data_IF_011518823922
#
_entry.id   IF_011518823922
#
_cell.length_a   1.000
_cell.length_b   1.000
_cell.length_c   1.000
_cell.angle_alpha   90.00
_cell.angle_beta   90.00
_cell.angle_gamma   90.00
#
_symmetry.space_group_name_H-M   'P 1'
#
loop_
_entity.id
_entity.type
_entity.pdbx_description
1 polymer ?
#
# COMPACT_ATOMS: atom_id res chain seq x y z
N UNK A 1 -6.72 11.24 15.98
CA UNK A 1 -8.01 11.15 15.40
C UNK A 1 -8.01 11.51 13.78
N UNK A 2 -8.72 10.97 13.18
CA UNK A 2 -9.04 11.18 11.61
C UNK A 2 -9.42 12.83 11.10
N UNK A 3 -8.81 12.51 9.66
CA UNK A 3 -9.25 13.83 9.14
C UNK A 3 -10.83 14.53 8.93
N UNK A 4 -11.18 13.22 8.77
CA UNK A 4 -12.66 13.35 8.68
C UNK A 4 -13.40 13.87 9.84
N UNK A 5 -13.24 13.43 11.15
CA UNK A 5 -13.81 14.03 12.01
C UNK A 5 -12.67 15.40 12.91
N UNK A 6 -11.79 15.32 12.53
CA UNK A 6 -11.18 16.93 12.92
C UNK A 6 -11.85 17.83 11.60
N UNK A 7 -11.95 17.83 10.86
CA UNK A 7 -12.43 18.76 9.93
C UNK A 7 -14.44 18.58 9.88
N UNK A 8 -15.09 17.75 10.64
CA UNK A 8 -16.35 18.02 10.84
C UNK A 8 -16.56 18.15 12.09
N UNK A 9 -16.14 18.99 13.01
CA UNK A 9 -16.04 19.39 14.64
C UNK A 9 -15.81 20.69 14.89
N UNK A 10 -15.87 21.87 13.40
CA UNK A 10 -15.22 23.11 13.07
C UNK A 10 -13.76 23.57 14.30
N UNK A 11 -13.95 24.81 14.55
CA UNK A 11 -12.66 25.95 15.19
C UNK A 11 -13.00 24.65 16.38
N UNK A 12 -11.33 24.20 16.69
CA UNK A 12 -11.02 23.53 18.37
C UNK A 12 -10.28 24.56 18.93
N UNK A 13 -10.26 24.47 20.15
CA UNK A 13 -8.79 25.10 21.35
C UNK A 13 -8.84 23.84 22.03
N UNK A 14 -7.44 23.75 22.52
CA UNK A 14 -6.79 22.46 23.30
C UNK A 14 -6.97 21.38 22.64
N UNK A 15 -5.57 20.49 22.53
CA UNK A 15 -5.92 18.73 22.46
C UNK A 15 -5.70 18.11 23.57
N UNK A 16 -6.51 17.21 24.00
CA UNK A 16 -5.89 16.59 25.88
C UNK A 16 -7.09 15.07 24.90
N UNK A 17 -6.34 14.03 25.77
CA UNK A 17 -7.03 12.54 24.98
C UNK A 17 -8.70 12.73 26.23
N UNK A 18 -8.45 13.14 27.25
CA UNK A 18 -9.91 13.18 27.49
C UNK A 18 -11.05 13.54 26.41
N UNK A 19 -10.82 15.06 25.70
CA UNK A 19 -11.43 16.15 24.78
C UNK A 19 -11.45 15.45 23.80
N UNK A 20 -10.51 14.54 23.50
CA UNK A 20 -10.67 13.88 21.82
C UNK A 20 -11.39 12.69 22.54
N UNK A 21 -11.34 11.79 23.00
CA UNK A 21 -12.59 10.67 23.26
C UNK A 21 -13.91 11.07 23.32
N UNK A 22 -14.04 12.82 24.15
CA UNK A 22 -16.03 12.81 23.82
C UNK A 22 -15.83 13.52 22.74
N UNK A 23 -14.83 13.73 21.84
CA UNK A 23 -14.72 14.44 20.59
C UNK A 23 -15.14 12.97 19.64
N UNK A 24 -14.14 11.81 20.10
CA UNK A 24 -15.02 10.50 18.98
C UNK A 24 -16.30 10.15 19.36
N UNK A 25 -16.77 10.20 20.67
CA UNK A 25 -17.69 9.50 20.90
C UNK A 25 -19.25 10.37 20.39
N UNK A 26 -19.04 11.74 20.58
CA UNK A 26 -20.18 12.61 19.64
C UNK A 26 -19.77 12.70 18.08
N UNK A 27 -18.99 12.49 17.37
CA UNK A 27 -19.05 12.14 16.27
C UNK A 27 -19.45 10.82 15.89
N UNK A 28 -19.45 9.62 16.62
CA UNK A 28 -19.84 8.51 16.20
C UNK A 28 -21.34 8.24 16.57
N UNK A 29 -22.09 8.97 17.36
CA UNK A 29 -23.50 9.06 17.66
C UNK A 29 -23.86 10.08 16.81
N UNK A 30 -23.27 10.51 16.05
CA UNK A 30 -23.95 11.72 15.39
C UNK A 30 -24.16 10.43 13.94
N UNK A 31 -23.39 10.37 13.78
CA UNK A 31 -23.14 9.47 12.11
C UNK A 31 -23.31 8.03 12.41
N UNK A 32 -24.37 7.30 13.21
CA UNK A 32 -24.61 6.34 13.79
C UNK A 32 -25.28 5.53 12.39
N UNK A 33 -25.79 6.39 11.49
CA UNK A 33 -27.27 5.58 10.78
C UNK A 33 -26.28 5.93 9.45
N UNK A 34 -25.50 6.31 9.29
CA UNK A 34 -24.11 6.38 8.16
C UNK A 34 -22.71 5.54 8.51
N UNK A 35 -22.72 4.29 9.26
CA UNK A 35 -21.51 3.92 10.00
C UNK A 35 -21.58 2.44 8.91
N UNK A 36 -20.41 2.41 8.27
CA UNK A 36 -20.33 1.15 7.62
C UNK A 36 -19.29 0.14 8.74
N UNK A 37 -20.51 -1.24 8.51
CA UNK A 37 -19.50 -2.17 9.33
C UNK A 37 -18.51 -2.33 8.65
N UNK A 38 -17.07 -2.73 9.30
CA UNK A 38 -15.95 -3.27 8.84
C UNK A 38 -16.01 -4.57 8.28
N UNK A 39 -15.68 -5.34 6.62
CA UNK A 39 -16.02 -6.32 5.83
C UNK A 39 -14.61 -6.81 6.10
N UNK A 40 -14.22 -8.01 6.79
CA UNK A 40 -12.78 -8.57 6.46
C UNK A 40 -12.40 -8.90 5.16
N UNK A 41 -11.64 -9.25 4.66
CA UNK A 41 -10.96 -9.64 3.36
C UNK A 41 -11.45 -11.04 3.63
N UNK A 42 -11.33 -11.70 2.17
CA UNK A 42 -11.66 -12.83 2.34
C UNK A 42 -10.40 -13.46 2.64
N UNK A 43 -10.29 -14.88 3.09
CA UNK A 43 -8.84 -15.33 2.98
C UNK A 43 -7.72 -15.76 2.51
N UNK A 44 -8.26 -15.52 1.04
CA UNK A 44 -7.46 -15.97 -0.46
C UNK A 44 -6.86 -14.63 -0.62
N UNK A 45 -7.54 -13.29 -0.33
CA UNK A 45 -6.97 -12.07 -0.36
C UNK A 45 -5.92 -11.60 0.51
N UNK A 46 -5.79 -12.33 2.01
CA UNK A 46 -5.36 -12.26 2.66
C UNK A 46 -3.94 -13.11 2.20
N UNK A 47 -3.85 -14.13 1.92
CA UNK A 47 -2.79 -15.46 1.54
C UNK A 47 -1.96 -14.55 0.85
N UNK A 48 -2.86 -13.61 -0.54
CA UNK A 48 -1.80 -12.69 -1.75
C UNK A 48 -1.36 -11.22 -0.84
N UNK A 49 -1.42 -10.98 0.00
CA UNK A 49 -1.38 -9.52 0.85
C UNK A 49 0.03 -9.91 1.72
N UNK A 50 0.12 -11.50 2.56
CA UNK A 50 1.13 -12.10 3.08
C UNK A 50 2.18 -12.50 2.15
N UNK A 51 2.11 -13.00 1.12
CA UNK A 51 2.58 -13.85 -0.37
C UNK A 51 3.79 -12.26 -0.74
N UNK A 52 3.01 -10.94 -0.73
CA UNK A 52 3.57 -9.84 -0.86
C UNK A 52 4.37 -9.15 -0.52
N UNK A 53 3.85 -9.10 0.77
CA UNK A 53 4.77 -8.56 2.06
C UNK A 53 5.85 -9.67 2.03
N UNK A 54 6.13 -10.99 1.77
CA UNK A 54 7.12 -11.45 1.86
C UNK A 54 8.24 -11.41 1.02
N UNK A 55 7.38 -10.88 -0.35
CA UNK A 55 8.29 -10.63 -1.60
C UNK A 55 9.18 -9.51 -1.31
N UNK A 56 7.96 -8.56 -0.79
CA UNK A 56 8.62 -6.78 -0.75
C UNK A 56 10.22 -7.07 0.22
N UNK A 57 9.86 -7.78 1.58
CA UNK A 57 10.58 -8.05 2.23
C UNK A 57 12.54 -8.70 1.87
N UNK A 58 11.57 -10.04 1.30
CA UNK A 58 12.98 -10.47 0.48
C UNK A 58 13.78 -9.61 -0.31
N UNK A 59 12.40 -8.86 -1.62
CA UNK A 59 13.53 -7.98 -2.62
C UNK A 59 14.66 -6.73 -1.65
N UNK A 60 13.51 -6.34 -0.47
CA UNK A 60 14.74 -5.01 0.35
C UNK A 60 16.01 -6.08 0.53
N UNK A 61 15.80 -7.19 1.30
CA UNK A 61 17.14 -7.76 1.85
C UNK A 61 18.02 -8.19 0.57
N UNK A 62 18.15 -8.51 -0.63
CA UNK A 62 18.79 -8.28 -1.63
C UNK A 62 19.71 -6.90 -2.17
N UNK A 63 18.27 -6.29 -2.32
CA UNK A 63 18.94 -4.58 -2.46
C UNK A 63 19.84 -4.34 -1.35
N UNK A 64 19.54 -4.39 -0.34
CA UNK A 64 20.70 -4.54 1.08
C UNK A 64 21.63 -5.22 1.02
N UNK A 65 21.57 -6.57 0.88
CA UNK A 65 23.25 -6.89 0.24
C UNK A 65 24.51 -6.85 -0.89
N UNK A 66 23.26 -6.20 -1.76
CA UNK A 66 24.04 -5.41 -3.08
C UNK A 66 24.44 -3.96 -2.88
N UNK A 67 23.59 -3.78 -2.21
CA UNK A 67 24.24 -2.41 -1.58
C UNK A 67 25.60 -2.13 -0.86
N UNK A 68 25.11 -2.90 0.04
CA UNK A 68 26.21 -3.34 0.87
C UNK A 68 27.84 -3.94 0.08
N UNK A 69 27.89 -4.41 -0.69
CA UNK A 69 29.06 -4.55 -1.49
C UNK A 69 29.54 -3.71 -2.76
N UNK A 70 28.65 -2.79 -3.15
CA UNK A 70 28.66 -1.60 -4.12
C UNK A 70 29.45 -0.24 -3.15
N UNK A 71 29.05 -0.29 -1.64
CA UNK A 71 29.42 0.86 -0.78
C UNK A 71 31.34 -0.21 -0.55
N UNK A 72 31.04 -0.66 -0.37
CA UNK A 72 32.93 -1.64 0.42
C UNK A 72 33.67 -1.47 -0.73
N UNK A 73 33.20 -1.27 -1.85
CA UNK A 73 34.36 -1.22 -3.44
C UNK A 73 34.70 0.54 -3.25
N UNK A 74 33.81 1.80 -2.44
CA UNK A 74 34.54 2.92 -2.68
C UNK A 74 35.57 3.08 -1.23
N UNK A 75 35.65 2.00 -0.39
CA UNK A 75 36.38 1.87 0.72
C UNK A 75 37.25 1.69 0.82
N UNK A 76 37.19 0.11 0.13
CA UNK A 76 38.69 -0.84 0.42
C UNK A 76 38.47 -2.19 -1.00
N UNK A 77 39.24 -2.22 -1.69
CA UNK A 77 39.24 -2.60 -3.10
C UNK A 77 39.63 -4.27 -2.82
N UNK A 78 39.29 -4.91 -1.69
CA UNK A 78 39.54 -6.29 -1.25
C UNK A 78 38.41 -7.04 -0.69
N UNK A 79 37.57 -6.64 0.43
CA UNK A 79 36.90 -6.77 1.39
C UNK A 79 35.71 -7.21 0.03
N UNK A 80 34.77 -6.18 -0.49
CA UNK A 80 34.07 -6.55 -1.80
C UNK A 80 34.02 -8.02 -2.57
N UNK A 81 35.26 -8.15 -2.78
CA UNK A 81 35.12 -9.51 -3.56
C UNK A 81 35.08 -10.57 -2.42
N UNK A 82 35.47 -10.32 -1.27
CA UNK A 82 35.22 -11.49 -0.35
C UNK A 82 32.99 -11.72 -0.08
N UNK A 83 32.96 -9.86 0.41
CA UNK A 83 31.96 -9.74 0.69
C UNK A 83 30.50 -10.38 -0.90
N UNK A 84 31.04 -10.36 -1.75
CA UNK A 84 30.34 -10.90 -3.26
C UNK A 84 30.72 -12.03 -3.26
N UNK A 85 31.72 -12.71 -2.45
CA UNK A 85 32.12 -14.42 -2.39
C UNK A 85 30.62 -15.10 -1.80
N UNK A 86 30.85 -14.81 -0.57
CA UNK A 86 30.01 -15.08 0.55
C UNK A 86 28.37 -14.89 -0.02
N UNK A 87 28.35 -13.53 -0.19
CA UNK A 87 26.45 -13.02 -0.49
C UNK A 87 25.99 -13.73 -1.81
N UNK A 88 26.85 -14.39 -2.51
CA UNK A 88 26.35 -14.88 -4.08
C UNK A 88 25.35 -15.70 -3.59
N UNK A 89 25.49 -17.26 -2.87
CA UNK A 89 24.73 -18.31 -2.67
C UNK A 89 23.51 -17.41 -2.10
N UNK A 90 23.36 -16.67 -0.83
CA UNK A 90 22.48 -16.08 0.04
C UNK A 90 21.30 -15.32 -1.77
N UNK A 91 22.13 -14.70 -2.55
CA UNK A 91 21.00 -13.60 -3.27
C UNK A 91 20.60 -14.66 -4.31
N UNK A 92 21.25 -15.76 -4.24
CA UNK A 92 20.85 -16.91 -5.60
C UNK A 92 19.65 -17.82 -4.72
N UNK A 93 19.78 -17.85 -3.17
CA UNK A 93 18.60 -18.32 -2.81
C UNK A 93 17.33 -17.67 -2.41
N UNK A 94 17.78 -16.09 -2.35
CA UNK A 94 16.46 -15.49 -2.03
C UNK A 94 15.71 -15.31 -3.76
N UNK A 95 16.70 -15.05 -4.83
CA UNK A 95 15.94 -15.18 -6.08
C UNK A 95 15.20 -16.55 -6.44
N UNK A 96 15.18 -17.64 -5.97
CA UNK A 96 15.03 -18.97 -6.31
C UNK A 96 13.82 -18.58 -5.57
N UNK A 97 13.78 -18.38 -4.04
CA UNK A 97 12.53 -18.26 -3.37
C UNK A 97 11.37 -17.21 -4.04
N UNK A 98 11.84 -16.35 -4.29
CA UNK A 98 10.88 -14.92 -5.28
C UNK A 98 10.51 -15.45 -6.17
N UNK A 99 11.26 -16.28 -7.30
CA UNK A 99 10.35 -17.02 -8.22
C UNK A 99 9.10 -18.25 -7.97
N UNK A 100 9.75 -18.57 -6.29
CA UNK A 100 8.59 -19.79 -5.66
C UNK A 100 7.50 -19.04 -5.36
N UNK A 101 7.82 -17.86 -4.90
CA UNK A 101 6.25 -16.85 -4.57
C UNK A 101 5.39 -16.62 -5.47
N UNK A 102 6.43 -16.34 -6.38
CA UNK A 102 5.64 -15.37 -7.87
C UNK A 102 4.84 -16.75 -8.56
N UNK A 103 4.91 -18.14 -8.11
CA UNK A 103 4.75 -18.87 -8.99
C UNK A 103 3.25 -19.31 -7.61
N UNK A 104 3.38 -19.48 -6.84
CA UNK A 104 2.64 -19.39 -5.75
C UNK A 104 1.23 -18.29 -5.58
N UNK A 105 1.89 -17.11 -6.05
CA UNK A 105 0.97 -16.01 -6.29
C UNK A 105 0.11 -16.82 -7.61
N UNK A 106 0.74 -17.17 -8.73
CA UNK A 106 -0.11 -17.08 -9.77
C UNK A 106 -0.98 -18.64 -9.56
N UNK A 107 -0.63 -19.73 -8.68
CA UNK A 107 -1.75 -20.49 -8.74
C UNK A 107 -2.85 -20.03 -7.51
N UNK A 108 -2.46 -19.23 -6.69
CA UNK A 108 -3.95 -18.79 -6.18
C UNK A 108 -4.42 -17.79 -7.01
N UNK A 109 -4.30 -16.95 -8.32
CA UNK A 109 -4.98 -16.53 -8.90
C UNK A 109 -5.98 -17.48 -9.67
N UNK A 110 -5.24 -18.69 -10.53
CA UNK A 110 -5.96 -19.07 -11.43
C UNK A 110 -6.99 -20.11 -10.22
N UNK A 111 -6.46 -20.20 -9.29
CA UNK A 111 -7.42 -21.18 -8.27
C UNK A 111 -8.96 -20.92 -8.13
N UNK A 112 -9.15 -19.40 -8.06
CA UNK A 112 -10.44 -17.93 -7.76
C UNK A 112 -10.89 -17.77 -8.89
N UNK A 113 -11.91 -17.90 -10.02
CA UNK A 113 -11.97 -17.46 -11.09
C UNK A 113 -12.14 -15.81 -10.72
N UNK A 114 -13.51 -15.63 -9.49
CA UNK A 114 -13.47 -14.30 -9.37
C UNK A 114 -12.07 -13.77 -9.53
N UNK A 115 -11.18 -13.94 -8.72
CA UNK A 115 -9.35 -13.09 -8.77
C UNK A 115 -8.87 -12.63 -10.14
N UNK A 116 -9.23 -14.37 -11.04
CA UNK A 116 -8.14 -13.90 -12.02
C UNK A 116 -9.45 -13.06 -12.80
N UNK A 117 -10.84 -13.34 -13.05
CA UNK A 117 -11.26 -11.90 -14.01
C UNK A 117 -10.60 -10.65 -13.23
N UNK A 118 -10.47 -10.72 -12.14
CA UNK A 118 -10.32 -8.96 -11.82
C UNK A 118 -8.94 -9.05 -12.06
N UNK A 119 -8.00 -9.72 -11.73
CA UNK A 119 -6.60 -9.81 -12.32
C UNK A 119 -6.38 -9.29 -13.62
N UNK A 120 -7.32 -10.18 -14.45
CA UNK A 120 -7.37 -9.77 -15.77
C UNK A 120 -7.33 -8.42 -16.28
N UNK A 121 -8.87 -8.17 -15.96
CA UNK A 121 -8.96 -6.52 -16.21
C UNK A 121 -7.71 -5.11 -15.39
N UNK A 122 -7.22 -5.42 -14.19
CA UNK A 122 -6.20 -4.39 -13.91
C UNK A 122 -5.34 -4.62 -14.72
N UNK A 123 -4.92 -6.00 -15.28
CA UNK A 123 -3.70 -5.74 -16.08
C UNK A 123 -3.85 -5.51 -17.55
N UNK A 124 -5.18 -5.18 -17.76
CA UNK A 124 -5.38 -5.10 -19.28
C UNK A 124 -5.12 -3.55 -19.69
N UNK A 125 -4.98 -2.28 -18.33
CA UNK A 125 -4.50 -1.05 -18.09
C UNK A 125 -2.49 -1.44 -18.67
N UNK A 126 -2.44 -0.18 -19.88
CA UNK A 126 -1.29 -0.41 -20.05
C UNK A 126 -0.07 0.23 -18.91
N UNK A 127 0.47 -0.24 -18.73
CA UNK A 127 2.01 -0.11 -17.65
C UNK A 127 1.59 -0.43 -15.99
N UNK A 128 0.31 -1.22 -16.03
CA UNK A 128 -0.17 -2.13 -14.57
C UNK A 128 0.59 -3.45 -14.71
N UNK A 129 1.54 -3.87 -13.95
CA UNK A 129 2.51 -5.33 -13.91
C UNK A 129 1.81 -6.37 -12.98
N UNK A 130 1.99 -7.31 -12.99
CA UNK A 130 1.28 -8.79 -12.09
C UNK A 130 1.58 -8.01 -10.75
N UNK A 131 2.39 -6.98 -9.93
CA UNK A 131 2.43 -6.63 -8.30
C UNK A 131 1.69 -5.50 -8.54
N UNK A 132 1.65 -4.57 -9.21
CA UNK A 132 0.85 -3.54 -9.02
C UNK A 132 -0.76 -4.13 -9.15
N UNK A 133 -1.12 -4.62 -9.91
CA UNK A 133 -2.35 -5.22 -10.26
C UNK A 133 -2.54 -6.19 -9.19
N UNK A 134 -2.13 -6.62 -8.30
CA UNK A 134 -2.42 -7.59 -7.30
C UNK A 134 -2.80 -6.83 -5.74
N UNK A 135 -1.50 -5.87 -5.65
CA UNK A 135 -1.19 -4.89 -4.71
C UNK A 135 -2.37 -4.12 -4.70
N UNK A 136 -3.33 -3.61 -5.83
CA UNK A 136 -4.27 -2.76 -6.18
C UNK A 136 -5.48 -3.74 -5.48
N UNK A 137 -5.28 -4.85 -6.28
CA UNK A 137 -6.42 -5.98 -5.61
C UNK A 137 -6.61 -5.80 -4.10
N UNK A 138 -5.66 -6.07 -3.32
CA UNK A 138 -5.15 -6.27 -1.81
C UNK A 138 -5.59 -4.85 -1.88
N UNK A 139 -5.18 -3.98 -1.85
CA UNK A 139 -5.70 -2.71 -1.35
C UNK A 139 -6.72 -1.97 -1.50
N UNK A 140 -7.65 -2.32 -2.47
CA UNK A 140 -9.28 -2.40 -2.12
C UNK A 140 -10.16 -3.29 -1.94
N UNK A 141 -9.53 -4.29 -1.21
CA UNK A 141 -10.02 -5.37 -0.86
C UNK A 141 -11.32 -5.69 -2.55
N UNK A 142 -11.00 -6.48 -3.42
CA UNK A 142 -11.36 -6.61 -4.25
C UNK A 142 -12.47 -5.55 -5.16
N UNK A 143 -11.93 -4.17 -5.17
CA UNK A 143 -12.75 -3.11 -5.67
C UNK A 143 -14.44 -2.79 -4.43
N UNK A 144 -13.90 -3.18 -3.58
CA UNK A 144 -15.43 -3.25 -2.79
C UNK A 144 -15.52 -2.26 -1.88
N UNK A 145 -13.99 -1.64 -1.20
CA UNK A 145 -13.67 -0.21 -0.53
C UNK A 145 -14.47 0.69 -1.05
N UNK A 146 -14.64 1.33 -2.62
CA UNK A 146 -14.75 2.49 -2.85
C UNK A 146 -15.58 2.30 -4.09
N UNK A 147 -16.76 3.14 -4.21
CA UNK A 147 -17.57 2.93 -5.45
C UNK A 147 -17.34 3.94 -6.30
N UNK A 148 -16.59 4.96 -6.29
CA UNK A 148 -16.13 5.45 -7.55
C UNK A 148 -14.78 5.58 -7.95
N UNK A 149 -14.28 5.62 -9.48
CA UNK A 149 -12.82 5.84 -9.42
C UNK A 149 -11.82 6.48 -8.36
N UNK A 150 -12.80 8.32 -8.68
CA UNK A 150 -12.82 9.29 -7.92
C UNK A 150 -12.07 9.46 -6.60
N UNK A 151 -13.28 8.55 -5.92
CA UNK A 151 -12.52 8.44 -4.63
C UNK A 151 -11.62 7.79 -4.09
N UNK A 152 -11.15 6.65 -5.11
CA UNK A 152 -9.69 5.49 -5.12
C UNK A 152 -8.55 6.85 -5.16
N UNK A 153 -8.82 7.70 -6.28
CA UNK A 153 -7.93 8.29 -7.02
C UNK A 153 -7.44 9.82 -5.77
N UNK A 154 -8.83 10.57 -4.98
CA UNK A 154 -8.68 11.25 -4.43
C UNK A 154 -8.06 10.82 -2.97
N UNK A 155 -7.91 9.22 -2.59
CA UNK A 155 -7.45 8.68 -1.28
C UNK A 155 -6.03 8.11 -1.39
N UNK A 156 -5.39 7.99 -2.84
CA UNK A 156 -4.65 7.84 -3.62
C UNK A 156 -3.05 9.25 -3.19
N UNK A 157 -4.45 10.02 -3.57
CA UNK A 157 -3.34 11.54 -2.85
C UNK A 157 -2.95 11.94 -4.37
N UNK A 158 -3.50 11.68 -5.57
CA UNK A 158 -3.18 12.14 -6.75
C UNK A 158 -3.70 12.57 -7.93
N UNK A 159 -4.69 13.55 -7.17
CA UNK A 159 -5.78 14.36 -8.02
C UNK A 159 -5.65 15.77 -6.71
N UNK A 160 -5.43 16.35 -7.94
CA UNK A 160 -5.14 17.79 -7.53
C UNK A 160 -5.96 18.75 -6.80
N UNK A 161 -6.45 19.29 -5.56
CA UNK A 161 -7.82 20.20 -5.79
C UNK A 161 -7.26 21.38 -5.78
N UNK A 162 -8.17 22.34 -6.42
CA UNK A 162 -8.31 23.58 -5.86
C UNK A 162 -8.05 24.23 -4.69
N UNK A 163 -6.56 24.94 -4.60
CA UNK A 163 -6.87 25.71 -2.90
C UNK A 163 -7.13 26.99 -2.89
N UNK A 164 -8.64 27.22 -3.23
CA UNK A 164 -9.36 28.77 -3.11
C UNK A 164 -10.26 28.67 -2.45
N UNK A 165 -10.05 29.70 -1.08
CA UNK A 165 -10.87 30.24 -0.29
C UNK A 165 -11.23 31.66 -0.52
N UNK A 166 -12.43 32.16 -0.63
CA UNK A 166 -13.28 33.11 -1.55
C UNK A 166 -12.41 33.96 -2.14
N UNK A 167 -12.39 35.10 -2.12
CA UNK A 167 -12.00 36.12 -2.94
C UNK A 167 -10.49 36.55 -2.75
N UNK A 168 -10.08 36.39 -1.98
CA UNK A 168 -8.14 36.67 -1.63
C UNK A 168 -7.39 35.66 -1.32
N UNK A 169 -7.76 33.79 -1.37
CA UNK A 169 -6.95 33.21 -1.53
C UNK A 169 -6.94 32.11 -2.96
N UNK A 170 -5.74 32.31 -3.34
CA UNK A 170 -5.36 31.45 -5.18
C UNK A 170 -4.48 31.47 -5.22
N UNK A 171 -4.41 29.79 -4.80
CA UNK A 171 -2.76 29.00 -4.68
C UNK A 171 -2.85 28.24 -6.00
N UNK A 172 -1.86 27.49 -6.22
CA UNK A 172 -1.68 26.81 -7.17
C UNK A 172 -2.30 25.56 -6.40
N UNK A 173 -3.07 24.60 -7.32
CA UNK A 173 -3.38 23.16 -6.57
C UNK A 173 -2.90 22.64 -6.37
N UNK A 174 -3.01 21.73 -4.63
CA UNK A 174 -2.72 20.85 -4.43
C UNK A 174 -3.05 19.41 -3.84
N UNK A 175 -2.14 18.75 -3.97
CA UNK A 175 -2.37 16.85 -4.02
C UNK A 175 -2.61 16.61 -2.37
#
# INVERSE_FOLDING_TARGET
MSLKIIRSLGVQRGKNDKIDAGRIAYYAMKNQEEAQFYQPPRKVIDKIRKLLTLRDHLVKTKALLVKNTNELKSFEPELPKLNEKYSKTTIQGIEKDLKNIEKELDKVIEDDEKLSNLYEKATSVVGVGKVTALLLICFTNEFTMYENPRQLACYCGVVPFEYSSGKSVRAKPKC
#
